data_IF_632889595535
#
_entry.id   IF_632889595535
#
_cell.length_a   1.000
_cell.length_b   1.000
_cell.length_c   1.000
_cell.angle_alpha   90.00
_cell.angle_beta   90.00
_cell.angle_gamma   90.00
#
_symmetry.space_group_name_H-M   'P 1'
#
loop_
_entity.id
_entity.type
_entity.pdbx_description
1 polymer ?
#
# COMPACT_ATOMS: atom_id res chain seq x y z
N UNK A 1 36.95 -18.25 -6.94
CA UNK A 1 35.97 -17.50 -7.87
C UNK A 1 34.97 -17.43 -6.16
N UNK A 2 34.64 -18.08 -5.42
CA UNK A 2 33.21 -18.13 -4.18
C UNK A 2 33.41 -16.96 -3.37
N UNK A 3 34.73 -16.33 -3.46
CA UNK A 3 35.15 -14.92 -2.73
C UNK A 3 34.43 -13.61 -3.37
N UNK A 4 34.55 -13.52 -4.58
CA UNK A 4 33.93 -12.77 -5.20
C UNK A 4 33.16 -12.63 -5.42
N UNK A 5 31.85 -13.13 -5.34
CA UNK A 5 30.53 -13.32 -5.25
C UNK A 5 30.14 -12.57 -4.43
N UNK A 6 30.61 -14.02 -3.12
CA UNK A 6 29.78 -13.08 -1.81
C UNK A 6 30.68 -11.34 -1.35
N UNK A 7 31.39 -10.98 -1.94
CA UNK A 7 31.89 -9.37 -1.96
C UNK A 7 30.60 -8.69 -3.10
N UNK A 8 30.10 -9.23 -4.11
CA UNK A 8 29.58 -8.44 -5.14
C UNK A 8 27.96 -8.26 -4.18
N UNK A 9 27.43 -9.59 -3.81
CA UNK A 9 26.28 -9.73 -2.89
C UNK A 9 26.35 -8.57 -1.28
N UNK A 10 27.05 -8.82 -0.92
CA UNK A 10 27.51 -7.75 0.30
C UNK A 10 27.38 -6.14 -0.59
N UNK A 11 28.07 -5.77 -1.42
CA UNK A 11 28.32 -4.37 -2.27
C UNK A 11 26.91 -4.01 -2.61
N UNK A 12 26.28 -5.35 -3.56
CA UNK A 12 24.51 -4.96 -3.90
C UNK A 12 23.72 -4.99 -2.81
N UNK A 13 23.64 -5.25 -1.67
CA UNK A 13 22.83 -5.48 -0.55
C UNK A 13 23.44 -4.07 0.63
N UNK A 14 24.65 -3.95 0.62
CA UNK A 14 24.88 -2.22 1.01
C UNK A 14 24.35 -0.97 0.48
N UNK A 15 24.69 -0.88 -1.34
CA UNK A 15 24.07 -0.02 -2.09
C UNK A 15 22.39 -0.03 -2.16
N UNK A 16 21.82 -1.19 -1.43
CA UNK A 16 20.40 -1.23 -1.51
C UNK A 16 20.24 -0.26 -0.34
N UNK A 17 20.76 -0.35 0.82
CA UNK A 17 20.57 0.02 2.70
C UNK A 17 20.70 1.36 2.32
N UNK A 18 21.86 1.92 1.37
CA UNK A 18 21.79 3.24 1.24
C UNK A 18 21.55 3.76 0.46
N UNK A 19 20.60 3.22 -0.31
CA UNK A 19 19.50 3.39 -1.22
C UNK A 19 18.56 4.50 -0.40
N UNK A 20 17.79 3.27 0.29
CA UNK A 20 17.11 3.72 1.29
C UNK A 20 16.69 4.60 2.17
N UNK A 21 18.20 4.82 2.65
CA UNK A 21 18.37 5.72 3.76
C UNK A 21 18.39 6.83 3.45
N UNK A 22 18.70 7.09 1.99
CA UNK A 22 18.94 8.30 1.18
C UNK A 22 16.99 9.25 0.43
N UNK A 23 16.78 7.56 -0.12
CA UNK A 23 15.32 8.01 -0.99
C UNK A 23 14.27 7.96 -0.11
N UNK A 24 14.33 7.08 0.67
CA UNK A 24 12.93 7.00 1.50
C UNK A 24 12.29 5.60 1.46
N UNK A 25 12.53 5.23 0.14
CA UNK A 25 11.77 3.82 -0.29
C UNK A 25 12.97 2.62 -0.94
N UNK A 26 12.47 1.32 -1.26
CA UNK A 26 13.21 0.80 -1.98
C UNK A 26 12.00 -0.57 -2.66
N UNK A 27 12.40 -0.94 -4.06
CA UNK A 27 11.53 -1.46 -4.51
C UNK A 27 11.72 -3.24 -3.62
N UNK A 28 11.28 -3.94 -3.58
CA UNK A 28 11.74 -5.38 -2.74
C UNK A 28 11.73 -6.35 -4.08
N UNK A 29 11.82 -7.86 -3.82
CA UNK A 29 11.92 -8.75 -4.25
C UNK A 29 9.69 -9.06 -5.11
N UNK A 30 9.57 -9.33 -6.14
CA UNK A 30 8.28 -9.91 -6.48
C UNK A 30 7.97 -10.79 -5.41
N UNK A 31 6.79 -10.88 -5.22
CA UNK A 31 5.90 -12.14 -4.71
C UNK A 31 6.30 -13.15 -5.65
N UNK A 32 5.89 -14.71 -5.55
CA UNK A 32 5.88 -15.72 -5.90
C UNK A 32 4.73 -15.97 -6.91
N UNK A 33 4.37 -15.86 -8.07
CA UNK A 33 2.93 -16.02 -9.13
C UNK A 33 2.13 -16.80 -8.28
N UNK A 34 2.56 -18.02 -7.47
CA UNK A 34 1.22 -18.56 -6.36
C UNK A 34 0.94 -18.13 -5.12
N UNK A 35 1.57 -16.52 -4.46
CA UNK A 35 1.54 -16.05 -3.62
C UNK A 35 0.49 -14.77 -4.21
N UNK A 36 0.75 -14.43 -5.07
CA UNK A 36 -0.03 -13.55 -6.04
C UNK A 36 -1.15 -13.74 -6.08
N UNK A 37 -1.36 -14.95 -6.72
CA UNK A 37 -3.01 -15.71 -7.21
C UNK A 37 -3.90 -15.82 -5.63
N UNK A 38 -3.06 -16.29 -4.76
CA UNK A 38 -3.45 -16.59 -3.33
C UNK A 38 -4.47 -14.59 -2.63
N UNK A 39 -3.23 -13.83 -2.89
CA UNK A 39 -4.05 -12.47 -3.21
C UNK A 39 -5.54 -12.08 -3.60
N UNK A 40 -4.80 -12.39 -5.30
CA UNK A 40 -6.21 -12.04 -6.14
C UNK A 40 -7.39 -13.17 -5.88
N UNK A 41 -7.30 -14.19 -4.97
CA UNK A 41 -7.98 -14.90 -4.55
C UNK A 41 -8.88 -14.55 -3.65
N UNK A 42 -8.24 -14.02 -2.52
CA UNK A 42 -8.40 -13.40 -1.11
C UNK A 42 -9.41 -12.23 -1.28
N UNK A 43 -8.73 -11.34 -2.35
CA UNK A 43 -9.46 -9.84 -2.92
C UNK A 43 -10.89 -10.14 -3.16
N UNK A 44 -10.82 -11.01 -4.76
CA UNK A 44 -11.94 -11.58 -5.04
C UNK A 44 -13.48 -11.99 -4.27
N UNK A 45 -12.64 -12.78 -3.26
CA UNK A 45 -13.95 -13.14 -2.41
C UNK A 45 -14.52 -12.19 -1.79
N UNK A 46 -13.57 -11.29 -0.99
CA UNK A 46 -14.33 -10.05 -0.38
C UNK A 46 -14.93 -9.24 -1.46
N UNK A 47 -14.25 -9.24 -2.45
CA UNK A 47 -15.24 -7.77 -3.76
C UNK A 47 -16.30 -8.48 -3.87
N UNK A 48 -16.85 -9.61 -4.51
CA UNK A 48 -17.84 -10.50 -4.48
C UNK A 48 -18.75 -10.15 -3.80
N UNK A 49 -18.13 -10.44 -2.14
CA UNK A 49 -19.07 -10.56 -0.80
C UNK A 49 -19.65 -9.02 -0.71
N UNK A 50 -18.63 -8.18 -0.83
CA UNK A 50 -19.07 -6.98 -0.70
C UNK A 50 -20.15 -6.33 -1.24
N UNK A 51 -19.86 -6.48 -3.16
CA UNK A 51 -21.39 -6.07 -3.70
C UNK A 51 -22.51 -6.95 -3.32
N UNK A 52 -22.09 -8.10 -3.24
CA UNK A 52 -23.41 -8.85 -2.34
C UNK A 52 -24.18 -8.11 -1.47
N UNK A 53 -23.50 -7.71 -0.30
CA UNK A 53 -23.78 -7.28 0.41
C UNK A 53 -24.38 -5.80 0.57
N UNK A 54 -23.96 -5.29 -0.41
CA UNK A 54 -24.49 -3.99 -0.99
C UNK A 54 -25.79 -4.23 -2.09
N UNK A 55 -26.50 -5.38 -2.22
CA UNK A 55 -27.27 -5.59 -2.87
C UNK A 55 -27.04 -5.05 -4.87
N UNK A 56 -26.09 -5.32 -5.05
CA UNK A 56 -25.12 -5.24 -6.60
C UNK A 56 -24.95 -6.40 -7.16
N UNK A 57 -26.16 -6.69 -8.05
CA UNK A 57 -26.54 -8.17 -8.58
C UNK A 57 -26.35 -8.41 -9.83
N UNK A 58 -25.50 -7.30 -10.40
CA UNK A 58 -25.26 -7.83 -12.11
C UNK A 58 -24.08 -8.53 -12.26
N UNK A 59 -23.85 -9.71 -11.82
CA UNK A 59 -23.21 -11.15 -11.62
C UNK A 59 -23.21 -12.03 -12.54
N UNK A 60 -24.40 -11.75 -13.59
CA UNK A 60 -24.52 -12.68 -14.62
C UNK A 60 -23.40 -13.19 -15.60
N UNK A 61 -22.75 -11.80 -15.24
CA UNK A 61 -20.94 -11.94 -16.57
C UNK A 61 -20.72 -12.12 -15.10
N UNK A 62 -19.98 -13.07 -15.61
CA UNK A 62 -18.28 -13.70 -14.64
C UNK A 62 -17.09 -12.07 -14.64
N UNK A 63 -17.21 -11.20 -16.00
CA UNK A 63 -16.41 -10.51 -15.96
C UNK A 63 -16.34 -9.61 -14.59
N UNK A 64 -17.94 -9.63 -14.39
CA UNK A 64 -18.06 -8.39 -13.22
C UNK A 64 -17.56 -8.62 -11.90
N UNK A 65 -17.49 -10.36 -11.75
CA UNK A 65 -16.34 -10.69 -10.40
C UNK A 65 -15.08 -10.42 -10.27
N UNK A 66 -14.43 -10.21 -11.63
CA UNK A 66 -13.35 -9.49 -10.81
C UNK A 66 -13.10 -7.82 -10.73
N UNK A 67 -12.12 -7.93 -9.57
CA UNK A 67 -11.67 -6.95 -9.41
C UNK A 67 -11.31 -5.33 -9.86
N UNK A 68 -10.51 -5.77 -11.05
CA UNK A 68 -9.91 -5.30 -12.57
C UNK A 68 -11.11 -4.66 -12.84
N UNK A 69 -12.19 -5.59 -13.25
CA UNK A 69 -13.06 -4.59 -14.01
C UNK A 69 -14.35 -3.70 -13.49
N UNK A 70 -14.51 -3.75 -12.02
CA UNK A 70 -14.84 -2.78 -11.02
C UNK A 70 -15.46 -1.83 -11.74
N UNK A 71 -15.01 -0.69 -12.70
CA UNK A 71 -14.91 0.61 -13.04
C UNK A 71 -16.37 0.35 -14.17
N UNK A 72 -16.41 -0.83 -14.40
CA UNK A 72 -17.22 -1.17 -15.47
C UNK A 72 -18.91 -0.74 -14.92
N UNK A 73 -19.06 -1.44 -13.83
CA UNK A 73 -19.98 -1.34 -12.95
C UNK A 73 -20.31 0.48 -12.30
N UNK A 74 -21.98 0.39 -13.11
CA UNK A 74 -22.49 1.96 -12.52
C UNK A 74 -22.57 2.47 -11.45
N UNK A 75 -21.85 2.46 -10.45
CA UNK A 75 -21.87 2.47 -9.52
C UNK A 75 -21.14 4.04 -8.61
N UNK A 76 -22.58 4.67 -8.63
CA UNK A 76 -22.28 6.12 -7.88
C UNK A 76 -21.52 6.30 -6.62
N UNK A 77 -21.85 5.05 -5.68
CA UNK A 77 -21.33 5.10 -3.91
C UNK A 77 -20.07 4.67 -3.60
N UNK A 78 -19.02 4.83 -4.80
CA UNK A 78 -17.86 4.26 -4.34
C UNK A 78 -17.50 4.24 -2.90
N UNK A 79 -17.29 5.59 -2.23
CA UNK A 79 -16.77 5.45 -1.30
C UNK A 79 -17.60 4.89 0.36
N UNK A 80 -19.06 4.64 0.07
CA UNK A 80 -19.69 3.88 0.99
C UNK A 80 -19.58 2.60 0.79
N UNK A 81 -19.75 2.11 -0.66
CA UNK A 81 -19.45 0.68 -0.58
C UNK A 81 -18.18 0.01 -0.09
N UNK A 82 -17.26 0.86 -0.56
CA UNK A 82 -15.16 0.38 -0.21
C UNK A 82 -15.05 1.60 0.78
N UNK A 83 -15.82 1.01 2.27
CA UNK A 83 -15.23 1.49 3.43
C UNK A 83 -13.89 1.05 4.30
N UNK A 84 -13.50 1.04 5.42
CA UNK A 84 -12.52 0.32 5.59
C UNK A 84 -12.63 -1.11 5.84
N UNK A 85 -13.95 -1.40 6.41
CA UNK A 85 -14.01 -2.84 7.19
C UNK A 85 -14.59 -3.24 6.09
N UNK A 86 -14.81 -3.40 4.79
CA UNK A 86 -15.11 -4.01 3.01
C UNK A 86 -13.65 -4.07 2.86
N UNK A 87 -12.48 -3.53 3.21
CA UNK A 87 -10.90 -3.37 2.29
C UNK A 87 -10.54 -4.11 3.38
N UNK A 88 -10.75 -4.48 4.88
CA UNK A 88 -9.70 -4.62 5.90
C UNK A 88 -9.03 -6.31 5.12
N UNK A 89 -8.25 -7.11 5.48
CA UNK A 89 -8.30 -8.20 5.81
C UNK A 89 -9.04 -9.30 7.06
N UNK A 90 -9.40 -10.15 7.00
CA UNK A 90 -9.64 -10.65 7.99
C UNK A 90 -8.68 -10.97 8.80
N UNK A 91 -8.59 -11.73 10.25
CA UNK A 91 -7.65 -12.10 10.89
C UNK A 91 -6.89 -13.68 10.19
N UNK A 92 -7.79 -14.62 9.70
CA UNK A 92 -7.52 -15.54 9.08
C UNK A 92 -6.87 -15.32 7.84
N UNK A 93 -7.06 -14.69 7.01
CA UNK A 93 -6.17 -13.83 5.34
C UNK A 93 -5.09 -12.99 5.88
N UNK A 94 -5.30 -12.96 6.90
CA UNK A 94 -3.77 -12.03 7.31
C UNK A 94 -2.45 -12.86 7.97
N UNK A 95 -3.51 -13.79 8.64
CA UNK A 95 -2.64 -14.66 8.94
C UNK A 95 -1.82 -16.22 7.68
N UNK A 96 -2.30 -16.23 7.45
CA UNK A 96 -2.21 -16.94 5.43
C UNK A 96 -1.46 -15.71 4.43
N UNK A 97 -1.56 -14.55 4.79
CA UNK A 97 -0.26 -13.65 4.04
C UNK A 97 1.12 -13.70 4.68
N UNK A 98 1.03 -13.80 5.88
CA UNK A 98 2.13 -13.70 7.20
C UNK A 98 3.06 -14.68 6.66
N UNK A 99 2.84 -15.89 5.86
CA UNK A 99 3.42 -17.67 5.42
C UNK A 99 4.04 -17.44 4.38
N UNK A 100 4.10 -15.83 3.64
CA UNK A 100 4.45 -15.54 2.15
C UNK A 100 6.42 -15.07 2.37
N UNK A 101 6.92 -15.83 1.39
CA UNK A 101 8.57 -15.20 1.54
C UNK A 101 9.04 -13.86 1.53
N UNK A 102 7.86 -12.97 1.42
CA UNK A 102 8.09 -11.41 1.70
C UNK A 102 8.40 -11.18 3.31
N UNK A 103 7.68 -11.66 3.98
CA UNK A 103 8.03 -11.85 5.12
C UNK A 103 9.42 -12.29 5.80
N UNK A 104 9.94 -13.46 5.64
CA UNK A 104 10.72 -13.74 5.89
C UNK A 104 12.27 -12.62 5.05
N UNK A 105 12.13 -12.24 3.90
CA UNK A 105 12.91 -10.98 3.30
C UNK A 105 13.11 -9.84 4.58
N UNK A 106 11.76 -9.23 4.45
CA UNK A 106 12.02 -8.45 5.40
C UNK A 106 12.61 -8.57 7.36
N UNK A 107 12.31 -9.76 7.62
CA UNK A 107 12.99 -10.34 8.75
C UNK A 107 14.22 -10.12 8.37
N UNK A 108 14.55 -10.98 7.35
CA UNK A 108 16.31 -10.80 7.13
C UNK A 108 16.86 -9.34 6.87
N UNK A 109 16.45 -8.45 6.36
CA UNK A 109 16.75 -7.23 5.25
C UNK A 109 16.58 -6.10 6.87
N UNK A 110 15.20 -6.02 7.26
CA UNK A 110 14.62 -4.86 7.67
C UNK A 110 14.33 -4.81 9.25
N UNK A 111 14.95 -6.08 9.63
CA UNK A 111 14.51 -6.45 11.10
C UNK A 111 13.39 -6.42 11.31
N UNK A 112 12.42 -7.22 10.67
CA UNK A 112 10.38 -7.40 10.61
C UNK A 112 10.22 -7.85 11.99
N UNK A 113 9.17 -7.58 12.97
CA UNK A 113 9.14 -8.24 13.88
C UNK A 113 7.29 -8.60 14.34
N UNK A 114 6.71 -7.91 13.11
CA UNK A 114 4.97 -7.58 13.08
C UNK A 114 4.87 -6.91 12.15
N UNK A 115 3.59 -7.45 11.32
CA UNK A 115 2.50 -6.13 10.93
C UNK A 115 1.82 -5.64 12.23
N UNK A 116 1.49 -4.20 11.84
CA UNK A 116 1.47 -3.22 13.15
C UNK A 116 -0.12 -2.77 12.71
N UNK A 117 -0.84 -3.01 14.27
CA UNK A 117 -2.55 -3.06 14.24
C UNK A 117 -2.64 -1.42 15.10
N UNK A 118 -2.50 -0.50 13.87
CA UNK A 118 -2.71 0.99 13.96
C UNK A 118 -3.96 1.35 14.63
N UNK A 119 -4.79 0.67 14.04
CA UNK A 119 -6.47 1.03 14.89
C UNK A 119 -6.68 0.07 15.87
N UNK A 120 -6.05 -0.67 16.05
CA UNK A 120 -6.01 -1.40 17.43
C UNK A 120 -7.57 -2.46 17.08
N UNK A 121 -7.67 -3.56 16.01
CA UNK A 121 -8.62 -4.35 15.88
C UNK A 121 -8.11 -5.68 16.28
N UNK A 122 -7.00 -6.02 17.22
CA UNK A 122 -6.32 -6.84 17.76
C UNK A 122 -5.67 -7.93 16.82
N UNK A 123 -5.51 -7.63 15.43
CA UNK A 123 -4.68 -8.88 14.65
C UNK A 123 -4.10 -8.04 13.31
N UNK A 124 -3.30 -8.34 12.99
CA UNK A 124 -2.30 -8.00 11.39
C UNK A 124 -3.22 -7.10 10.93
N UNK A 125 -3.02 -5.38 11.12
CA UNK A 125 -4.13 -4.98 10.06
C UNK A 125 -3.57 -4.42 8.42
N UNK A 126 -4.31 -5.00 7.80
CA UNK A 126 -3.91 -5.27 6.28
C UNK A 126 -5.11 -4.98 5.14
N UNK A 127 -4.92 -3.76 4.55
CA UNK A 127 -6.00 -2.85 3.78
C UNK A 127 -5.67 -3.48 2.55
N UNK A 128 -6.46 -3.64 1.59
CA UNK A 128 -6.45 -3.47 -0.12
C UNK A 128 -6.54 -2.36 -0.47
N UNK A 129 -6.85 -1.71 -1.83
CA UNK A 129 -7.81 -0.33 -1.97
C UNK A 129 -7.57 -1.26 -3.23
N UNK A 130 -9.23 -0.23 -4.15
CA UNK A 130 -9.73 -0.31 -5.60
C UNK A 130 -9.62 1.31 -5.93
N UNK A 131 -9.44 1.38 -7.17
CA UNK A 131 -9.01 2.48 -7.97
C UNK A 131 -9.69 2.73 -9.00
N UNK A 132 -10.49 3.30 -9.27
CA UNK A 132 -11.44 2.97 -10.74
C UNK A 132 -10.44 4.15 -11.90
N UNK A 133 -10.56 4.40 -12.74
CA UNK A 133 -9.74 5.03 -13.84
C UNK A 133 -10.01 6.21 -13.67
N UNK A 134 -9.67 7.14 -14.32
CA UNK A 134 -10.19 8.91 -14.50
C UNK A 134 -10.66 9.50 -12.86
N UNK A 135 -10.55 8.34 -12.46
CA UNK A 135 -11.38 8.83 -10.37
C UNK A 135 -10.18 9.80 -9.76
N UNK A 136 -9.91 10.69 -9.78
CA UNK A 136 -9.20 11.24 -8.88
C UNK A 136 -9.21 11.29 -7.24
N UNK A 137 -10.58 11.32 -6.38
CA UNK A 137 -11.34 11.05 -5.65
C UNK A 137 -10.99 9.62 -5.18
N UNK A 138 -10.72 9.01 -5.54
CA UNK A 138 -10.02 6.97 -5.39
C UNK A 138 -8.95 7.28 -4.76
N UNK A 139 -8.35 8.04 -5.28
CA UNK A 139 -6.57 8.37 -4.67
C UNK A 139 -6.58 9.35 -3.74
N UNK A 140 -5.04 9.34 -2.69
CA UNK A 140 -5.01 9.75 -1.98
C UNK A 140 -4.47 11.12 -2.30
N UNK A 141 -4.17 12.35 -1.88
CA UNK A 141 -3.61 13.44 -2.28
C UNK A 141 -1.98 13.03 -1.57
N UNK A 142 -1.16 14.08 -1.87
CA UNK A 142 0.19 14.27 -1.24
C UNK A 142 0.35 14.03 0.45
N UNK A 143 0.81 13.30 1.14
CA UNK A 143 0.65 12.96 2.50
C UNK A 143 2.04 12.32 2.95
N UNK A 144 2.48 12.65 4.45
CA UNK A 144 3.17 11.18 4.79
C UNK A 144 2.24 10.75 5.89
N UNK A 145 2.62 9.14 5.72
CA UNK A 145 1.92 7.98 6.57
C UNK A 145 1.50 8.86 8.68
N UNK A 146 2.92 9.15 9.05
CA UNK A 146 3.00 10.15 10.03
C UNK A 146 2.58 10.90 10.80
N UNK A 147 1.60 11.36 10.23
CA UNK A 147 0.81 12.42 9.91
C UNK A 147 -0.22 12.05 10.06
N UNK A 148 -1.08 10.88 10.47
CA UNK A 148 -2.60 10.04 10.42
C UNK A 148 -2.20 9.52 11.99
N UNK A 149 -0.86 9.15 12.23
CA UNK A 149 -0.82 8.08 13.59
C UNK A 149 -0.85 9.56 14.83
N UNK A 150 -0.74 10.61 14.88
CA UNK A 150 -0.48 11.85 15.62
C UNK A 150 -2.44 11.71 16.14
N UNK A 151 -3.07 11.27 15.38
CA UNK A 151 -4.80 11.33 15.85
C UNK A 151 -5.21 9.98 15.70
N UNK A 152 -3.84 8.79 16.16
CA UNK A 152 -4.83 7.61 16.62
C UNK A 152 -4.71 7.52 17.95
N UNK A 153 -4.42 7.28 18.66
CA UNK A 153 -4.09 7.14 20.21
C UNK A 153 -3.93 5.77 20.40
N UNK A 154 -3.79 4.74 19.68
CA UNK A 154 -4.07 3.40 19.54
C UNK A 154 -2.44 3.29 19.94
N UNK A 155 -1.44 4.03 19.50
CA UNK A 155 -0.41 3.37 19.13
C UNK A 155 0.92 4.32 20.31
N UNK A 156 1.91 3.95 21.05
CA UNK A 156 2.58 4.79 21.63
C UNK A 156 3.61 5.34 20.58
N UNK A 157 4.41 6.89 21.19
CA UNK A 157 5.80 6.93 20.27
C UNK A 157 6.61 5.95 19.61
N UNK A 158 7.23 5.50 20.75
CA UNK A 158 8.09 4.03 20.32
C UNK A 158 7.69 3.44 19.52
N UNK A 159 6.52 3.08 19.53
CA UNK A 159 5.64 2.04 18.59
C UNK A 159 5.60 2.64 17.17
N UNK A 160 5.32 4.29 17.04
CA UNK A 160 5.91 4.32 15.88
C UNK A 160 6.57 4.86 15.75
N UNK A 161 7.75 5.16 16.13
CA UNK A 161 9.66 5.12 15.48
C UNK A 161 9.94 4.46 14.90
N UNK A 162 9.41 2.87 15.07
CA UNK A 162 9.93 1.73 14.38
C UNK A 162 9.18 1.31 13.08
N UNK A 163 7.93 2.09 13.02
CA UNK A 163 7.29 1.81 11.42
C UNK A 163 7.94 2.28 10.39
N UNK A 164 7.76 0.72 9.23
CA UNK A 164 8.16 1.32 7.46
C UNK A 164 6.48 1.01 7.09
N UNK A 165 6.60 1.16 5.88
CA UNK A 165 5.44 1.43 5.21
C UNK A 165 5.47 0.28 4.49
N UNK A 166 4.51 -0.63 3.91
CA UNK A 166 4.55 -1.63 2.59
C UNK A 166 3.48 -1.33 2.01
N UNK A 167 3.39 -1.25 0.47
CA UNK A 167 2.61 -1.02 -0.88
C UNK A 167 2.62 -2.25 -1.41
N UNK A 168 1.50 -3.07 -2.07
CA UNK A 168 1.91 -3.74 -3.18
C UNK A 168 0.89 -4.12 -4.31
N UNK A 169 1.16 -3.64 -5.47
CA UNK A 169 0.40 -3.73 -6.57
C UNK A 169 -0.27 -5.04 -7.15
N UNK A 170 -1.23 -4.94 -7.33
CA UNK A 170 -1.96 -6.47 -7.40
C UNK A 170 -2.34 -6.67 -8.58
N UNK A 171 -3.55 -5.61 -9.07
CA UNK A 171 -3.86 -4.72 -10.84
C UNK A 171 -3.00 -3.89 -10.88
N UNK A 172 -1.96 -3.69 -11.76
CA UNK A 172 -1.48 -2.63 -12.18
C UNK A 172 -1.31 -2.91 -13.68
N UNK A 173 -1.09 -1.83 -14.32
CA UNK A 173 -0.05 -1.79 -15.48
C UNK A 173 0.98 -0.20 -15.10
N UNK A 174 2.34 -0.82 -15.37
CA UNK A 174 3.27 0.16 -14.89
C UNK A 174 3.18 1.13 -15.68
N UNK A 175 3.60 2.27 -15.37
CA UNK A 175 3.73 3.71 -15.78
C UNK A 175 2.22 4.52 -16.25
N UNK A 176 1.10 3.40 -15.89
CA UNK A 176 -0.68 3.86 -15.64
C UNK A 176 -1.00 4.21 -14.91
N UNK A 177 0.00 4.38 -13.63
CA UNK A 177 -0.55 5.07 -12.22
C UNK A 177 -0.32 4.16 -11.22
N UNK A 178 -0.61 4.32 -9.98
CA UNK A 178 0.30 3.39 -9.23
C UNK A 178 0.48 4.61 -7.41
N UNK A 179 1.64 3.97 -7.43
CA UNK A 179 2.16 4.74 -6.32
C UNK A 179 3.31 6.01 -6.19
N UNK A 180 2.93 7.14 -6.27
CA UNK A 180 3.57 7.97 -6.06
C UNK A 180 4.75 9.00 -5.16
N UNK A 181 6.08 8.80 -5.16
CA UNK A 181 7.12 9.52 -4.22
C UNK A 181 7.79 10.75 -4.23
N UNK A 182 7.87 11.09 -3.22
CA UNK A 182 9.04 12.34 -3.62
C UNK A 182 10.39 11.76 -2.86
N UNK A 183 11.12 11.24 -3.45
CA UNK A 183 12.70 10.91 -2.87
C UNK A 183 13.11 11.61 -1.73
N UNK A 184 13.96 11.27 -0.52
CA UNK A 184 14.51 11.90 0.20
C UNK A 184 13.68 13.10 1.34
N UNK A 185 12.29 13.30 0.46
CA UNK A 185 11.46 13.86 1.07
C UNK A 185 11.61 13.71 2.71
N UNK A 186 11.51 12.89 3.44
CA UNK A 186 11.71 11.85 4.49
C UNK A 186 12.28 12.28 5.65
N UNK A 187 13.25 12.75 5.08
CA UNK A 187 14.73 13.65 5.71
C UNK A 187 14.13 14.85 6.35
N UNK A 188 13.27 16.06 6.10
CA UNK A 188 12.70 16.90 6.09
C UNK A 188 11.36 16.69 7.06
N UNK A 189 11.15 17.92 7.72
CA UNK A 189 9.99 18.12 8.51
C UNK A 189 9.03 18.74 7.47
N UNK A 190 7.84 18.77 7.22
CA UNK A 190 6.99 19.35 6.25
C UNK A 190 5.61 19.67 7.04
N UNK A 191 5.09 20.92 6.93
CA UNK A 191 3.87 21.62 7.48
C UNK A 191 3.20 21.07 6.61
N UNK A 192 1.88 20.31 7.59
CA UNK A 192 0.81 20.86 6.94
C UNK A 192 -0.70 20.98 7.86
N UNK A 193 -1.38 21.13 7.45
CA UNK A 193 -2.66 21.28 8.28
C UNK A 193 -3.85 20.63 8.04
N UNK A 194 -4.85 20.30 9.21
CA UNK A 194 -5.48 19.19 8.72
C UNK A 194 -6.78 19.90 8.41
N UNK A 195 -7.56 19.20 7.93
CA UNK A 195 -8.70 19.28 6.91
C UNK A 195 -9.56 18.40 7.40
N UNK A 196 -10.82 18.93 7.53
CA UNK A 196 -12.28 18.10 7.61
C UNK A 196 -13.09 17.73 6.36
N UNK A 197 -12.88 16.74 5.88
CA UNK A 197 -13.39 16.22 4.71
C UNK A 197 -14.39 15.01 4.68
N UNK A 198 -15.30 15.31 4.34
CA UNK A 198 -16.24 13.78 4.73
C UNK A 198 -16.35 13.03 5.79
N UNK A 199 -16.83 13.90 7.09
CA UNK A 199 -16.52 13.32 8.24
C UNK A 199 -15.19 13.24 8.91
N UNK A 200 -14.19 13.05 7.89
CA UNK A 200 -12.70 12.00 8.46
C UNK A 200 -11.95 13.45 8.85
N UNK A 201 -10.48 13.69 9.64
CA UNK A 201 -9.60 14.51 9.08
C UNK A 201 -8.47 14.06 8.24
N UNK A 202 -7.93 14.82 7.09
CA UNK A 202 -6.99 14.75 6.79
C UNK A 202 -5.95 15.74 6.34
N UNK A 203 -5.40 15.16 6.54
CA UNK A 203 -3.55 16.04 6.71
C UNK A 203 -3.62 16.40 5.04
N UNK A 204 -3.29 17.87 4.89
CA UNK A 204 -3.09 18.64 3.57
C UNK A 204 -1.83 19.45 3.76
N UNK A 205 -0.86 19.08 2.92
CA UNK A 205 0.29 19.32 2.69
C UNK A 205 0.05 21.50 2.38
N UNK A 206 0.88 22.05 2.91
CA UNK A 206 0.52 23.55 2.58
C UNK A 206 1.69 24.40 1.82
N UNK A 207 2.53 23.61 0.97
CA UNK A 207 3.44 24.07 0.32
C UNK A 207 3.91 22.47 -0.88
N UNK A 208 3.84 22.92 -2.20
CA UNK A 208 4.54 21.59 -2.74
C UNK A 208 6.06 21.49 -2.54
N UNK A 209 6.35 20.62 -2.79
CA UNK A 209 8.14 20.21 -2.30
C UNK A 209 8.58 20.30 -3.84
N UNK A 210 9.95 21.32 -3.33
CA UNK A 210 10.71 21.71 -4.47
C UNK A 210 11.40 20.34 -4.97
N UNK A 211 11.02 19.24 -4.76
CA UNK A 211 11.59 17.84 -4.91
C UNK A 211 10.99 16.74 -6.33
N UNK A 212 12.02 16.21 -7.06
CA UNK A 212 11.00 15.69 -7.87
C UNK A 212 10.31 14.20 -7.78
N UNK A 213 9.22 14.56 -8.24
CA UNK A 213 8.23 13.57 -7.66
C UNK A 213 8.74 12.64 -8.89
N UNK A 214 8.19 11.02 -8.58
CA UNK A 214 8.27 9.77 -9.01
C UNK A 214 7.06 9.03 -9.42
N UNK A 215 6.71 8.69 -10.54
CA UNK A 215 5.32 7.01 -9.85
C UNK A 215 6.71 6.35 -10.07
N UNK A 216 6.44 5.28 -9.06
CA UNK A 216 7.17 3.88 -9.13
C UNK A 216 6.85 2.66 -10.46
N UNK A 217 7.60 2.89 -11.61
CA UNK A 217 6.93 1.93 -12.19
C UNK A 217 6.62 0.35 -11.98
N UNK A 218 5.93 0.02 -11.01
CA UNK A 218 5.89 -1.05 -10.12
C UNK A 218 4.98 -2.43 -11.29
N UNK A 219 5.27 -3.18 -10.94
CA UNK A 219 4.44 -4.61 -11.61
C UNK A 219 3.59 -5.21 -10.57
N UNK A 220 2.20 -6.48 -11.01
CA UNK A 220 1.66 -6.67 -9.99
C UNK A 220 2.74 -7.40 -9.52
N UNK A 221 2.48 -7.69 -8.07
CA UNK A 221 3.11 -8.22 -7.22
C UNK A 221 4.51 -7.85 -6.84
N UNK A 222 5.01 -6.99 -7.15
CA UNK A 222 6.32 -6.37 -6.62
C UNK A 222 5.94 -5.15 -5.72
N UNK A 223 6.57 -5.28 -4.20
CA UNK A 223 6.02 -4.75 -3.60
C UNK A 223 6.87 -3.54 -2.89
N UNK A 224 6.64 -2.10 -2.21
CA UNK A 224 8.08 -1.05 -2.49
C UNK A 224 7.30 -1.49 -0.80
N UNK A 225 8.79 -1.18 -0.03
CA UNK A 225 8.67 -0.64 1.18
C UNK A 225 8.97 1.47 1.70
N UNK A 226 8.40 1.69 2.44
CA UNK A 226 9.26 2.78 2.44
C UNK A 226 8.55 3.74 4.29
N UNK A 227 9.54 4.83 4.70
CA UNK A 227 9.54 5.69 5.47
C UNK A 227 8.29 6.25 5.57
N UNK A 228 7.54 5.82 6.92
CA UNK A 228 6.22 6.89 7.08
C UNK A 228 6.27 8.18 6.73
N UNK A 229 7.83 9.25 6.88
CA UNK A 229 8.22 10.52 6.82
C UNK A 229 8.04 10.77 5.21
N UNK A 230 8.15 9.65 4.24
CA UNK A 230 8.19 10.18 2.90
C UNK A 230 7.08 10.15 2.36
N UNK A 231 7.35 11.61 1.86
CA UNK A 231 6.17 12.47 1.17
C UNK A 231 5.61 11.42 0.04
N UNK A 232 4.31 10.59 -0.22
CA UNK A 232 3.62 9.62 -1.21
C UNK A 232 2.56 10.51 -1.40
N UNK A 233 2.02 9.83 -2.57
CA UNK A 233 0.76 9.80 -3.01
C UNK A 233 0.15 8.66 -3.84
N UNK A 234 -1.75 8.89 -4.00
CA UNK A 234 -1.79 7.78 -4.94
C UNK A 234 -2.13 8.66 -6.57
N UNK A 235 -1.50 7.99 -7.60
CA UNK A 235 -1.62 8.13 -9.00
C UNK A 235 -2.72 7.61 -9.36
N UNK A 236 -3.73 8.77 -10.53
CA UNK A 236 -5.18 7.87 -10.70
C UNK A 236 -4.34 7.48 -12.36
N UNK A 237 -5.07 6.52 -13.06
CA UNK A 237 -5.06 5.96 -14.37
C UNK A 237 -6.32 6.23 -15.31
N UNK A 238 -5.45 6.37 -16.76
CA UNK A 238 -6.19 6.52 -17.59
C UNK A 238 -7.05 5.09 -18.45
N UNK A 239 -5.94 4.37 -18.49
CA UNK A 239 -6.36 2.61 -18.53
C UNK A 239 -7.45 2.07 -18.30
N UNK A 240 -8.30 1.64 -18.87
CA UNK A 240 -9.66 0.94 -19.17
C UNK A 240 -9.40 -0.26 -17.93
N UNK A 241 -9.22 0.14 -16.76
CA UNK A 241 -9.09 -1.27 -15.72
C UNK A 241 -9.15 -0.42 -14.25
N UNK A 242 -10.01 -1.20 -13.70
CA UNK A 242 -9.33 -0.80 -11.90
C UNK A 242 -8.13 -1.34 -11.28
N UNK A 243 -7.65 -0.31 -10.56
CA UNK A 243 -6.11 -0.44 -10.28
C UNK A 243 -6.61 -1.39 -8.77
N UNK A 244 -5.57 -2.27 -8.27
CA UNK A 244 -6.26 -3.34 -7.28
C UNK A 244 -4.14 -3.23 -6.36
N UNK A 245 -4.73 -2.70 -5.37
CA UNK A 245 -3.59 -2.82 -4.34
C UNK A 245 -3.57 -3.18 -3.16
N UNK A 246 -2.71 -3.73 -2.45
CA UNK A 246 -2.15 -3.97 -1.05
C UNK A 246 -1.71 -2.99 -0.30
N UNK A 247 -2.04 -2.38 1.10
CA UNK A 247 -0.96 -1.71 2.23
C UNK A 247 -1.00 -2.18 3.61
N UNK A 248 -0.20 -2.30 4.00
CA UNK A 248 0.06 -2.13 5.61
C UNK A 248 1.22 -1.73 6.17
N UNK A 249 0.80 -1.37 7.48
CA UNK A 249 2.28 -0.95 8.01
C UNK A 249 3.36 -1.97 9.07
N UNK A 250 4.83 -2.29 9.04
CA UNK A 250 5.26 -3.11 9.83
C UNK A 250 6.31 -2.53 11.16
N UNK A 251 6.30 -3.43 12.08
CA UNK A 251 7.43 -2.39 13.25
C UNK A 251 8.22 -3.41 12.84
N UNK A 252 9.68 -2.64 12.86
CA UNK A 252 11.18 -3.55 12.74
C UNK A 252 11.77 -3.22 13.93
N UNK A 253 12.67 -3.90 13.85
CA UNK A 253 13.47 -3.90 15.42
C UNK A 253 14.50 -2.63 15.17
#
# INVERSE_FOLDING_TARGET
MLTSFNNQKQQIEHSQTLSFAERGYAILPSLYEKELEVLRTIIRKKYIKTLEDFHIFDFTNDEFKQPFNYHNLSIENHSEIWGKQQRIFSEYESEEFLKFSLFDYLKNKFGFLKVADIEGIGYPEIYWRIVRPNKTEDVSGIHADSWFFTHTNKMTPKEQDNLLKIWIPIEVLPNEGGLGVYPGSHLKKWDYDTIKKDGRIKPKLNYLPNHEKILLPLKPGEPVIFDKNLLHYGVSHKADYTRVSIEFAIQVS
#
